data_IF_353569404931
#
_entry.id   IF_353569404931
#
_cell.length_a   1.000
_cell.length_b   1.000
_cell.length_c   1.000
_cell.angle_alpha   90.00
_cell.angle_beta   90.00
_cell.angle_gamma   90.00
#
_symmetry.space_group_name_H-M   'P 1'
#
loop_
_entity.id
_entity.type
_entity.pdbx_description
1 polymer ?
#
# COMPACT_ATOMS: atom_id res chain seq x y z
N UNK A 1 -3.60 3.03 1.82
CA UNK A 1 -2.83 1.91 1.02
C UNK A 1 -1.70 1.66 1.80
N UNK A 2 -0.64 0.69 2.04
CA UNK A 2 0.86 0.51 1.96
C UNK A 2 1.96 -0.07 1.06
N UNK A 3 2.56 0.46 0.71
CA UNK A 3 3.34 0.64 0.33
C UNK A 3 4.96 -0.41 0.82
N UNK A 4 5.87 -1.29 1.15
CA UNK A 4 6.86 -1.77 1.51
C UNK A 4 7.71 -2.70 0.98
N UNK A 5 9.27 -2.20 0.96
CA UNK A 5 9.99 -2.83 -0.20
C UNK A 5 10.46 -4.24 0.83
N UNK A 6 10.70 -5.25 -0.10
CA UNK A 6 10.93 -6.61 0.03
C UNK A 6 12.71 -6.54 0.61
N UNK A 7 12.70 -8.01 1.48
CA UNK A 7 14.03 -8.17 1.92
C UNK A 7 14.90 -6.70 1.94
N UNK A 8 14.39 -5.72 2.65
CA UNK A 8 15.43 -4.23 2.65
C UNK A 8 16.69 -4.20 4.01
N UNK A 9 15.76 -5.03 4.83
CA UNK A 9 16.94 -5.11 5.92
C UNK A 9 18.17 -5.87 6.08
N UNK A 10 17.84 -7.29 4.89
CA UNK A 10 19.57 -7.50 4.43
C UNK A 10 20.02 -6.67 3.38
N UNK A 11 19.08 -6.17 2.67
CA UNK A 11 20.30 -5.07 1.73
C UNK A 11 20.53 -4.20 2.12
N UNK A 12 19.70 -3.23 3.47
CA UNK A 12 20.68 -2.26 4.10
C UNK A 12 22.16 -3.01 5.40
N UNK A 13 21.87 -4.19 5.65
CA UNK A 13 22.78 -4.36 6.24
C UNK A 13 23.90 -4.44 5.24
N UNK A 14 23.73 -5.18 3.84
CA UNK A 14 25.19 -5.57 2.94
C UNK A 14 25.34 -4.34 2.24
N UNK A 15 24.82 -3.20 2.22
CA UNK A 15 24.95 -1.61 1.05
C UNK A 15 25.14 -0.59 2.19
N UNK A 16 25.89 0.39 1.89
CA UNK A 16 26.55 1.83 2.34
C UNK A 16 24.79 2.69 2.49
N UNK A 17 24.98 3.69 3.73
CA UNK A 17 23.79 4.07 3.95
C UNK A 17 23.30 5.03 2.76
N UNK A 18 23.92 5.48 1.58
CA UNK A 18 24.03 6.20 0.66
C UNK A 18 23.04 5.42 -0.39
N UNK A 19 23.74 4.35 -0.48
CA UNK A 19 22.97 2.92 -1.58
C UNK A 19 21.43 2.85 -0.83
N UNK A 20 21.61 2.85 0.11
CA UNK A 20 20.21 2.50 0.67
C UNK A 20 19.62 3.01 0.82
N UNK A 21 19.35 5.12 1.14
CA UNK A 21 18.67 6.05 0.95
C UNK A 21 18.35 6.27 -0.75
N UNK A 22 19.13 5.86 -1.65
CA UNK A 22 19.07 5.85 -3.05
C UNK A 22 17.86 5.04 -3.45
N UNK A 23 17.97 3.86 -2.81
CA UNK A 23 17.08 2.86 -3.09
C UNK A 23 15.96 3.20 -2.72
N UNK A 24 15.62 4.01 -1.81
CA UNK A 24 14.28 4.38 -1.00
C UNK A 24 13.71 5.56 -2.38
N UNK A 25 14.79 6.11 -2.12
CA UNK A 25 14.54 7.87 -3.16
C UNK A 25 13.80 7.22 -4.27
N UNK A 26 14.98 6.26 -5.19
CA UNK A 26 14.39 5.76 -6.44
C UNK A 26 13.03 5.51 -6.47
N UNK A 27 12.36 4.21 -5.26
CA UNK A 27 10.94 4.00 -5.23
C UNK A 27 10.10 4.98 -4.88
N UNK A 28 10.22 5.99 -4.02
CA UNK A 28 9.30 7.26 -4.09
C UNK A 28 9.14 7.85 -4.83
N UNK A 29 10.11 8.15 -6.11
CA UNK A 29 9.86 8.73 -6.89
C UNK A 29 9.11 8.18 -7.91
N UNK A 30 8.57 6.93 -7.75
CA UNK A 30 8.07 6.07 -8.23
C UNK A 30 6.12 6.32 -7.76
N UNK A 31 6.29 5.91 -6.42
CA UNK A 31 4.92 5.71 -5.71
C UNK A 31 4.58 7.24 -5.48
N UNK A 32 5.07 8.33 -5.26
CA UNK A 32 4.88 10.11 -4.88
C UNK A 32 4.22 10.53 -6.23
N UNK A 33 4.39 10.46 -7.23
CA UNK A 33 3.72 11.13 -8.33
C UNK A 33 2.43 10.15 -8.96
N UNK A 34 2.75 9.10 -8.71
CA UNK A 34 1.44 7.88 -8.94
C UNK A 34 0.38 7.99 -8.02
N UNK A 35 0.43 8.07 -6.93
CA UNK A 35 -0.26 8.55 -5.87
C UNK A 35 -1.43 10.17 -5.87
N UNK A 36 -0.16 11.23 -6.12
CA UNK A 36 -0.67 12.21 -6.39
C UNK A 36 -1.30 12.94 -7.26
N UNK A 37 -1.10 12.17 -8.79
CA UNK A 37 -1.89 12.63 -10.00
C UNK A 37 -3.27 11.67 -9.65
N UNK A 38 -3.69 10.44 -9.05
CA UNK A 38 -5.01 10.10 -9.02
C UNK A 38 -5.58 10.40 -8.09
N UNK A 39 -5.24 11.66 -7.54
CA UNK A 39 -5.57 12.49 -6.37
C UNK A 39 -5.84 12.07 -5.10
N UNK A 40 -4.53 10.69 -4.53
CA UNK A 40 -4.45 10.59 -3.21
C UNK A 40 -3.34 11.56 -2.60
N UNK A 41 -2.70 11.21 -1.45
CA UNK A 41 -1.72 11.83 -0.95
C UNK A 41 -0.74 10.85 -0.09
N UNK A 42 0.59 11.21 0.02
CA UNK A 42 1.30 10.45 0.70
C UNK A 42 1.59 11.22 2.23
N UNK A 43 0.66 10.13 2.90
CA UNK A 43 0.46 10.88 4.74
C UNK A 43 1.98 10.40 4.91
N UNK A 44 2.68 9.85 5.24
CA UNK A 44 4.04 9.64 5.98
C UNK A 44 4.76 8.15 5.03
N UNK A 45 6.22 8.38 5.00
CA UNK A 45 7.21 7.56 4.89
C UNK A 45 7.41 7.10 6.46
N UNK A 46 7.64 5.61 6.07
CA UNK A 46 7.54 4.70 7.25
C UNK A 46 8.56 3.48 7.21
N UNK A 47 9.96 3.84 7.54
CA UNK A 47 11.21 3.04 7.54
C UNK A 47 11.30 2.85 5.80
N UNK A 48 11.33 1.65 5.45
CA UNK A 48 11.08 1.28 3.95
C UNK A 48 10.04 1.32 3.16
N UNK A 49 9.26 2.14 4.24
CA UNK A 49 7.42 1.95 3.40
C UNK A 49 7.05 3.29 3.08
N UNK A 50 5.44 3.06 2.41
CA UNK A 50 5.13 4.57 2.55
C UNK A 50 3.27 4.02 2.75
N UNK A 51 2.95 5.25 3.41
CA UNK A 51 1.54 5.16 3.67
C UNK A 51 0.92 5.87 3.01
N UNK A 52 -0.20 5.66 1.26
CA UNK A 52 -0.66 6.75 0.36
C UNK A 52 -2.44 6.56 0.61
N UNK A 53 -2.81 7.84 1.26
CA UNK A 53 -4.18 7.32 0.96
C UNK A 53 -5.65 8.27 0.17
N UNK A 54 -6.65 7.74 -0.09
CA UNK A 54 -7.07 8.25 -1.19
C UNK A 54 -8.35 8.20 -0.22
N UNK A 55 -9.25 9.51 -0.39
CA UNK A 55 -10.78 9.94 0.57
C UNK A 55 -10.67 10.77 1.80
N UNK A 56 -9.37 10.88 2.38
CA UNK A 56 -9.14 11.72 3.30
C UNK A 56 -7.96 12.56 3.38
N UNK A 57 -7.85 13.75 3.60
CA UNK A 57 -9.21 14.10 4.69
C UNK A 57 -10.11 14.61 3.26
N UNK A 58 -10.09 14.68 2.09
CA UNK A 58 -11.36 15.44 1.04
C UNK A 58 -11.90 14.23 0.72
N UNK A 59 -13.09 13.98 0.46
CA UNK A 59 -14.15 13.05 0.10
C UNK A 59 -13.19 12.63 -1.39
N UNK A 60 -13.57 11.27 -1.93
CA UNK A 60 -12.85 10.56 -3.27
C UNK A 60 -13.83 9.72 -3.40
N UNK A 61 -15.29 9.56 -4.00
CA UNK A 61 -16.06 8.69 -4.35
C UNK A 61 -15.39 7.54 -4.39
N UNK A 62 -14.72 7.36 -5.62
CA UNK A 62 -14.15 6.03 -6.57
C UNK A 62 -12.58 5.90 -5.47
N UNK A 63 -12.29 6.29 -4.71
CA UNK A 63 -10.95 6.06 -3.74
C UNK A 63 -10.02 4.84 -3.94
N UNK A 64 -11.21 3.50 -3.77
CA UNK A 64 -11.12 2.22 -4.03
C UNK A 64 -10.45 1.80 -5.46
N UNK A 65 -11.39 2.34 -6.34
CA UNK A 65 -11.11 2.15 -7.82
C UNK A 65 -9.51 2.92 -8.17
N UNK A 66 -8.98 4.03 -7.66
CA UNK A 66 -7.97 4.97 -7.89
C UNK A 66 -6.70 3.80 -7.07
N UNK A 67 -7.02 3.56 -6.08
CA UNK A 67 -5.77 2.85 -5.15
C UNK A 67 -5.58 1.50 -5.61
N UNK A 68 -6.78 0.83 -6.27
CA UNK A 68 -5.70 -0.47 -7.09
C UNK A 68 -5.50 -0.45 -7.95
N UNK A 69 -6.17 1.06 -8.91
CA UNK A 69 -5.40 1.31 -10.32
C UNK A 69 -3.96 1.75 -9.83
N UNK A 70 -3.45 2.55 -8.89
CA UNK A 70 -2.24 3.09 -8.50
C UNK A 70 -1.27 2.17 -8.29
N UNK A 71 -1.68 0.97 -7.12
CA UNK A 71 -0.78 0.15 -6.78
C UNK A 71 -0.49 -0.74 -8.22
N UNK A 72 -1.22 -1.20 -9.10
CA UNK A 72 -0.61 -1.51 -10.04
C UNK A 72 -0.50 -0.72 -10.99
N UNK A 73 -0.29 0.19 -11.29
CA UNK A 73 0.68 1.56 -11.59
C UNK A 73 2.65 1.21 -10.61
N UNK A 74 2.49 1.20 -9.48
CA UNK A 74 3.81 1.40 -8.81
C UNK A 74 4.20 -0.12 -9.46
N UNK A 75 3.48 -1.48 -9.00
CA UNK A 75 4.31 -2.23 -9.23
C UNK A 75 4.60 -2.63 -11.01
N UNK A 76 3.77 -2.25 -11.86
CA UNK A 76 4.66 -1.97 -13.26
C UNK A 76 5.99 -1.30 -13.12
N UNK A 77 5.47 0.00 -12.68
CA UNK A 77 7.16 0.94 -13.15
C UNK A 77 8.17 0.43 -12.54
N UNK A 78 7.83 -0.13 -10.92
CA UNK A 78 8.70 -0.59 -10.20
C UNK A 78 9.44 -1.82 -10.87
N UNK A 79 8.94 -2.65 -11.61
CA UNK A 79 9.30 -3.90 -12.79
C UNK A 79 10.16 -3.24 -13.77
N UNK A 80 9.28 -2.48 -14.38
CA UNK A 80 10.21 -1.53 -15.77
C UNK A 80 11.42 -0.86 -14.88
N UNK A 81 11.48 -0.30 -14.37
CA UNK A 81 12.89 0.03 -13.83
C UNK A 81 14.11 -0.66 -13.39
N UNK A 82 13.26 -1.61 -12.62
CA UNK A 82 14.64 -2.29 -11.54
C UNK A 82 14.36 -3.54 -11.91
N UNK A 83 13.78 -4.45 -13.07
CA UNK A 83 13.79 -5.72 -13.73
C UNK A 83 13.98 -6.56 -12.23
N UNK A 84 12.70 -6.62 -11.28
CA UNK A 84 13.58 -7.86 -10.34
C UNK A 84 14.11 -7.40 -9.26
N UNK A 85 15.17 -6.35 -9.74
CA UNK A 85 15.97 -6.02 -8.35
C UNK A 85 15.83 -5.65 -7.42
N UNK A 86 14.42 -4.68 -7.34
CA UNK A 86 13.84 -4.30 -6.29
C UNK A 86 12.53 -4.92 -6.45
N UNK A 87 12.02 -5.83 -5.02
CA UNK A 87 10.66 -6.06 -4.81
C UNK A 87 9.49 -5.36 -3.93
N UNK A 88 8.54 -4.92 -4.30
CA UNK A 88 7.66 -4.69 -3.29
C UNK A 88 6.43 -5.43 -3.30
N UNK A 89 5.93 -5.05 -1.42
CA UNK A 89 4.54 -5.64 -1.07
C UNK A 89 3.36 -4.09 -1.40
N UNK A 90 1.95 -4.49 -1.49
CA UNK A 90 1.41 -3.26 -1.65
C UNK A 90 0.17 -3.96 -0.91
N UNK A 91 -0.54 -3.77 0.58
CA UNK A 91 -1.64 -3.78 0.70
C UNK A 91 -2.53 -2.81 1.09
N UNK A 92 -3.69 -3.09 0.82
CA UNK A 92 -4.95 -1.95 0.27
C UNK A 92 -5.91 -2.75 1.41
N UNK A 93 -6.34 -1.67 2.75
CA UNK A 93 -7.83 -1.56 3.13
C UNK A 93 -8.78 -0.32 2.99
N UNK A 94 -9.90 -0.65 3.47
CA UNK A 94 -10.95 0.42 3.28
C UNK A 94 -11.47 0.55 3.89
N UNK A 95 -12.18 2.01 4.41
CA UNK A 95 -12.84 2.02 5.66
C UNK A 95 -12.76 3.18 6.42
N UNK A 96 -13.58 3.32 7.74
CA UNK A 96 -13.62 4.87 7.94
C UNK A 96 -11.71 5.43 8.88
N UNK A 97 -11.64 6.13 9.13
CA UNK A 97 -10.66 6.86 9.52
C UNK A 97 -10.83 7.75 10.05
N UNK A 98 -10.04 8.55 11.25
CA UNK A 98 -10.21 9.70 11.43
C UNK A 98 -9.00 10.86 10.88
N UNK A 99 -9.09 11.16 10.12
CA UNK A 99 -7.88 12.29 9.93
C UNK A 99 -7.88 13.53 10.77
N UNK A 100 -6.50 14.15 11.76
CA UNK A 100 -6.55 15.02 12.48
C UNK A 100 -5.05 14.94 12.67
N UNK A 101 -5.11 16.40 13.42
CA UNK A 101 -3.51 16.65 14.07
C UNK A 101 -3.59 16.10 15.69
N UNK A 102 -2.12 15.07 16.00
CA UNK A 102 -1.80 14.68 17.13
C UNK A 102 -0.45 15.03 17.31
N UNK A 103 -0.42 15.82 18.70
CA UNK A 103 0.65 16.38 19.46
C UNK A 103 0.69 16.84 20.48
N UNK A 104 1.53 17.39 21.08
CA UNK A 104 1.67 18.65 22.12
C UNK A 104 3.45 18.60 22.12
N UNK A 105 3.13 19.47 23.18
CA UNK A 105 5.18 20.51 23.67
C UNK A 105 5.40 21.15 22.36
N UNK A 106 4.76 21.68 21.33
CA UNK A 106 5.05 22.27 20.41
C UNK A 106 5.47 21.57 19.06
N UNK A 107 5.47 19.96 18.86
CA UNK A 107 5.21 19.26 18.38
C UNK A 107 3.83 18.52 17.65
N UNK A 108 3.58 19.00 16.05
CA UNK A 108 2.54 18.91 16.24
C UNK A 108 2.74 17.60 14.83
N UNK A 109 1.62 16.87 14.58
CA UNK A 109 1.23 15.48 13.09
C UNK A 109 0.18 15.42 13.00
N UNK A 110 -0.04 15.69 11.54
CA UNK A 110 -0.97 15.57 10.73
C UNK A 110 -0.86 14.02 10.27
N UNK A 111 -1.97 12.84 11.34
CA UNK A 111 -1.78 11.71 10.95
C UNK A 111 -3.30 11.18 10.81
N UNK A 112 -3.35 9.50 10.08
CA UNK A 112 -4.71 8.65 10.09
C UNK A 112 -4.71 7.67 11.35
N UNK A 113 -5.93 7.92 12.34
CA UNK A 113 -6.22 7.01 12.97
C UNK A 113 -7.46 6.27 12.64
N UNK A 114 -7.25 4.90 12.92
CA UNK A 114 -8.19 3.94 13.00
C UNK A 114 -7.87 2.61 12.42
N UNK A 115 -8.87 1.37 12.99
CA UNK A 115 -8.38 0.10 12.29
C UNK A 115 -7.86 -0.07 11.36
N UNK A 116 -8.30 0.65 10.34
CA UNK A 116 -8.43 0.57 8.75
C UNK A 116 -7.20 0.77 8.67
N UNK A 117 -6.28 2.13 9.09
CA UNK A 117 -4.86 1.71 8.88
C UNK A 117 -4.46 0.80 9.48
N UNK A 118 -4.20 0.51 10.41
CA UNK A 118 -3.14 -0.75 11.06
C UNK A 118 -4.15 -2.35 10.56
N UNK A 119 -5.14 -2.34 10.34
CA UNK A 119 -5.59 -3.58 8.74
C UNK A 119 -4.57 -3.53 7.98
N UNK A 120 -4.59 -2.70 6.92
CA UNK A 120 -3.83 -2.15 5.75
C UNK A 120 -2.38 -2.46 5.80
N UNK A 121 -1.78 -1.94 6.90
CA UNK A 121 -0.35 -2.22 7.64
C UNK A 121 -0.16 -3.75 7.63
N UNK A 122 -0.93 -4.29 8.35
CA UNK A 122 -0.95 -5.88 8.31
C UNK A 122 -1.04 -6.94 7.05
N UNK A 123 -1.96 -5.96 6.24
CA UNK A 123 -1.87 -6.76 5.06
C UNK A 123 -0.73 -6.81 3.75
N UNK A 124 -0.12 -5.39 4.23
CA UNK A 124 1.41 -5.22 3.06
C UNK A 124 2.14 -6.50 4.02
N UNK A 125 2.41 -6.44 5.07
CA UNK A 125 2.90 -7.20 5.63
C UNK A 125 2.79 -9.34 5.25
N UNK A 126 1.72 -9.17 5.26
CA UNK A 126 0.77 -10.71 4.84
C UNK A 126 1.76 -10.97 3.48
N UNK A 127 1.53 -10.09 2.61
CA UNK A 127 2.41 -9.90 0.80
C UNK A 127 3.48 -11.01 0.90
N UNK A 128 4.73 -10.95 2.01
CA UNK A 128 5.53 -11.40 2.56
C UNK A 128 5.58 -13.05 2.50
N UNK A 129 4.01 -13.44 3.27
CA UNK A 129 3.84 -14.47 3.38
C UNK A 129 3.05 -15.19 2.01
N UNK A 130 1.78 -14.81 1.59
CA UNK A 130 1.35 -15.28 0.01
C UNK A 130 2.77 -15.04 -1.03
N UNK A 131 3.65 -14.36 -0.88
CA UNK A 131 3.83 -14.36 -2.46
C UNK A 131 3.81 -13.45 -2.90
N UNK A 132 2.49 -12.65 -2.64
CA UNK A 132 1.87 -11.74 -3.71
C UNK A 132 2.51 -10.67 -3.54
N UNK A 133 2.31 -9.88 -4.56
CA UNK A 133 3.13 -8.17 -4.83
C UNK A 133 1.51 -7.65 -4.43
N UNK A 134 0.24 -7.98 -4.36
CA UNK A 134 -0.60 -6.92 -3.89
C UNK A 134 -1.65 -8.07 -3.07
N UNK A 135 -1.95 -7.04 -1.56
CA UNK A 135 -3.44 -7.84 -1.71
C UNK A 135 -4.38 -6.55 -1.06
N UNK A 136 -5.35 -6.79 -1.30
CA UNK A 136 -6.88 -6.30 -1.17
C UNK A 136 -7.72 -7.26 -0.02
N UNK A 137 -8.17 -6.38 0.57
CA UNK A 137 -9.16 -6.52 1.40
C UNK A 137 -10.27 -6.91 1.04
N UNK A 138 -11.33 -7.73 1.60
CA UNK A 138 -12.72 -7.84 1.33
C UNK A 138 -13.35 -6.70 1.16
N UNK A 139 -13.56 -5.32 2.33
CA UNK A 139 -13.52 -4.55 2.28
C UNK A 139 -13.20 -3.10 1.21
N UNK A 140 -12.23 -3.45 0.95
CA UNK A 140 -11.69 -2.95 -0.79
C UNK A 140 -11.98 -3.50 -1.41
N UNK A 141 -12.58 -4.44 -2.02
CA UNK A 141 -13.40 -5.34 -2.70
C UNK A 141 -14.51 -4.45 -3.33
N UNK A 142 -15.41 -4.88 -1.93
CA UNK A 142 -16.60 -3.85 -2.00
C UNK A 142 -17.18 -2.84 -1.91
N UNK A 143 -15.72 -1.92 -2.10
CA UNK A 143 -15.70 -0.52 -2.27
C UNK A 143 -15.33 -0.46 -3.47
N UNK A 144 -14.89 -1.43 -4.39
CA UNK A 144 -14.97 -1.25 -5.78
C UNK A 144 -15.77 -1.17 -6.65
N UNK A 145 -16.30 0.22 -7.80
CA UNK A 145 -17.85 0.79 -8.57
C UNK A 145 -17.70 -1.06 -9.59
N UNK A 146 -16.38 -1.50 -9.82
CA UNK A 146 -16.39 -2.82 -10.55
C UNK A 146 -15.81 -4.10 -9.89
N UNK A 147 -15.76 -5.10 -9.86
CA UNK A 147 -15.00 -6.38 -9.58
C UNK A 147 -14.41 -6.45 -10.98
N UNK A 148 -12.45 -6.24 -10.30
CA UNK A 148 -11.69 -6.24 -11.13
C UNK A 148 -11.26 -7.89 -11.68
N UNK A 149 -11.13 -7.55 -13.46
CA UNK A 149 -10.98 -9.37 -13.58
C UNK A 149 -9.54 -10.17 -13.33
N UNK A 150 -9.60 -11.16 -13.33
CA UNK A 150 -8.62 -11.73 -12.58
C UNK A 150 -8.19 -11.71 -10.81
N UNK A 151 -9.35 -10.96 -10.31
CA UNK A 151 -9.50 -11.40 -8.51
C UNK A 151 -9.33 -12.55 -8.22
N UNK A 152 -8.24 -12.79 -7.64
CA UNK A 152 -7.92 -14.51 -6.79
C UNK A 152 -7.74 -14.13 -5.34
N UNK A 153 -8.84 -15.51 -4.73
CA UNK A 153 -9.28 -15.71 -3.08
C UNK A 153 -7.89 -16.30 -3.13
N UNK A 154 -7.41 -15.15 -2.07
CA UNK A 154 -6.34 -15.78 -0.62
C UNK A 154 -6.73 -16.46 0.45
N UNK A 155 -7.96 -16.44 0.43
CA UNK A 155 -8.15 -16.85 2.18
C UNK A 155 -8.54 -15.94 3.01
N UNK A 156 -8.56 -16.66 4.30
CA UNK A 156 -8.83 -15.16 5.49
C UNK A 156 -7.53 -16.06 5.99
N UNK A 157 -7.22 -14.74 6.81
CA UNK A 157 -6.06 -15.01 7.25
C UNK A 157 -6.48 -13.80 8.89
N UNK A 158 -5.63 -14.47 9.79
CA UNK A 158 -5.41 -14.08 11.57
C UNK A 158 -4.59 -12.47 11.47
N UNK A 159 -5.30 -11.86 11.59
CA UNK A 159 -4.28 -10.79 11.75
C UNK A 159 -4.25 -9.97 13.34
N UNK A 160 -2.57 -10.11 13.36
CA UNK A 160 -2.12 -9.84 14.88
C UNK A 160 -3.47 -8.61 15.69
N UNK A 161 -3.81 -8.92 16.73
CA UNK A 161 -4.76 -7.38 17.36
C UNK A 161 -6.07 -7.58 16.49
N UNK A 162 -6.27 -8.50 15.74
CA UNK A 162 -7.92 -8.29 15.27
C UNK A 162 -8.27 -9.86 15.76
N UNK A 163 -9.82 -9.79 16.42
CA UNK A 163 -10.70 -10.55 17.01
C UNK A 163 -11.12 -11.66 15.82
N UNK A 164 -11.25 -11.48 14.76
CA UNK A 164 -11.88 -11.69 13.49
C UNK A 164 -10.53 -12.01 12.36
N UNK A 165 -10.73 -12.61 11.30
CA UNK A 165 -9.82 -13.44 10.27
C UNK A 165 -10.45 -11.97 9.54
N UNK A 166 -9.40 -11.88 8.38
CA UNK A 166 -9.50 -10.85 7.37
C UNK A 166 -9.45 -11.93 6.19
N UNK A 167 -10.73 -11.65 5.46
CA UNK A 167 -10.58 -12.24 3.74
C UNK A 167 -9.15 -11.41 2.83
N UNK A 168 -8.56 -12.04 2.09
CA UNK A 168 -7.90 -10.94 1.52
C UNK A 168 -7.42 -11.81 -0.17
N UNK A 169 -7.73 -11.34 -0.80
CA UNK A 169 -7.40 -11.24 -2.32
C UNK A 169 -6.33 -10.81 -3.24
N UNK A 170 -5.75 -11.28 -4.22
CA UNK A 170 -4.59 -10.50 -4.62
C UNK A 170 -5.57 -10.33 -6.34
N UNK A 171 -4.70 -9.41 -7.29
CA UNK A 171 -5.29 -9.71 -8.54
C UNK A 171 -4.03 -10.38 -9.89
N UNK A 172 -4.16 -11.28 -10.83
CA UNK A 172 -3.94 -12.15 -11.61
C UNK A 172 -2.69 -10.84 -11.97
N UNK A 173 -1.47 -11.03 -11.81
CA UNK A 173 -0.45 -9.81 -12.53
C UNK A 173 -0.60 -9.68 -14.11
N UNK A 174 -0.95 -11.04 -14.89
CA UNK A 174 -0.80 -11.43 -16.06
C UNK A 174 -2.28 -10.27 -17.22
N UNK A 175 -3.29 -10.29 -16.37
CA UNK A 175 -4.63 -9.40 -16.67
C UNK A 175 -4.53 -8.12 -16.40
N UNK A 176 -4.03 -7.58 -17.59
CA UNK A 176 -4.80 -5.65 -17.77
C UNK A 176 -5.25 -5.17 -17.54
N UNK A 177 -5.25 -4.43 -16.36
CA UNK A 177 -6.54 -3.36 -15.95
C UNK A 177 -7.02 -2.95 -17.47
N UNK A 178 -8.80 -2.90 -17.06
CA UNK A 178 -9.57 -2.75 -18.06
C UNK A 178 -9.53 -1.09 -18.35
N UNK A 179 -8.88 -0.36 -19.51
CA UNK A 179 -9.20 0.62 -20.12
C UNK A 179 -10.76 1.05 -19.63
#
# INVERSE_FOLDING_TARGET
MFVDIRDFTPFAESNTAEDTVARLNALFEIVVPAVVDAGGHVNKFLGDGALAVFGAPNDLVDHADRAVSVARLILRRVDERFGGALRIGIGINTGAVIAGTIGGGGKLEFTLIGDTVNVAARVVQLTKTTGDALLLTQSCIDALAFRPPGLINRGSHALKGKSAAVQVFTLDPEIPAST
#
